data_IF_552888420052
#
_entry.id   IF_552888420052
#
_cell.length_a   1.000
_cell.length_b   1.000
_cell.length_c   1.000
_cell.angle_alpha   90.00
_cell.angle_beta   90.00
_cell.angle_gamma   90.00
#
_symmetry.space_group_name_H-M   'P 1'
#
loop_
_entity.id
_entity.type
_entity.pdbx_description
1 polymer ?
#
# COMPACT_ATOMS: atom_id res chain seq x y z
N UNK A 1 11.39 -10.65 -11.07
CA UNK A 1 10.60 -9.51 -11.00
C UNK A 1 10.63 -8.22 -9.89
N UNK A 2 11.26 -7.14 -10.70
CA UNK A 2 11.25 -5.59 -9.75
C UNK A 2 9.66 -5.41 -9.39
N UNK A 3 9.78 -5.50 -7.90
CA UNK A 3 8.71 -4.86 -7.30
C UNK A 3 8.42 -3.51 -7.63
N UNK A 4 7.26 -2.78 -7.94
CA UNK A 4 7.33 -1.27 -8.24
C UNK A 4 7.25 -1.06 -6.69
N UNK A 5 7.58 0.91 -6.45
CA UNK A 5 7.56 1.40 -5.45
C UNK A 5 5.84 1.37 -5.65
N UNK A 6 5.13 1.34 -4.43
CA UNK A 6 4.02 1.29 -3.91
C UNK A 6 3.42 2.68 -3.67
N UNK A 7 4.11 3.68 -2.76
CA UNK A 7 4.26 4.93 -2.58
C UNK A 7 3.35 5.71 -3.77
N UNK A 8 4.49 6.09 -4.89
CA UNK A 8 3.99 6.96 -5.40
C UNK A 8 2.56 6.63 -6.33
N UNK A 9 3.03 5.36 -6.49
CA UNK A 9 1.42 4.72 -6.97
C UNK A 9 -0.02 4.99 -6.05
N UNK A 10 0.41 4.92 -5.67
CA UNK A 10 -0.94 4.79 -4.53
C UNK A 10 -1.59 6.63 -4.43
N UNK A 11 -0.55 7.22 -4.23
CA UNK A 11 -0.58 8.85 -4.41
C UNK A 11 -1.14 9.32 -5.30
N UNK A 12 -0.85 9.18 -6.73
CA UNK A 12 -1.22 9.33 -7.60
C UNK A 12 -2.93 9.11 -8.05
N UNK A 13 -3.21 7.44 -7.43
CA UNK A 13 -4.49 7.44 -7.62
C UNK A 13 -5.16 8.05 -6.44
N UNK A 14 -4.63 8.53 -5.07
CA UNK A 14 -5.28 9.06 -4.56
C UNK A 14 -6.15 10.53 -4.49
N UNK A 15 -5.15 11.29 -5.44
CA UNK A 15 -5.04 12.43 -5.73
C UNK A 15 -5.61 12.43 -7.15
N UNK A 16 -6.13 11.29 -7.74
CA UNK A 16 -6.75 11.11 -9.04
C UNK A 16 -8.43 11.00 -8.64
N UNK A 17 -8.48 10.75 -7.50
CA UNK A 17 -10.20 10.45 -6.38
C UNK A 17 -10.48 11.81 -6.13
N UNK A 18 -9.67 12.75 -5.61
CA UNK A 18 -9.66 13.41 -5.19
C UNK A 18 -9.91 13.97 -3.71
N UNK A 19 -9.07 13.05 -3.52
CA UNK A 19 -8.40 13.09 -1.92
C UNK A 19 -7.81 14.43 -1.63
N UNK A 20 -7.92 15.41 -1.23
CA UNK A 20 -6.48 16.75 -0.80
C UNK A 20 -5.56 16.28 0.16
N UNK A 21 -5.94 15.11 1.15
CA UNK A 21 -4.73 14.50 1.90
C UNK A 21 -4.11 13.31 1.08
N UNK A 22 -4.09 13.08 0.03
CA UNK A 22 -3.24 12.10 -0.68
C UNK A 22 -2.08 11.46 0.43
N UNK A 23 -1.04 12.31 0.36
CA UNK A 23 0.74 12.13 0.62
C UNK A 23 0.26 11.30 2.24
N UNK A 24 -0.77 12.27 2.93
CA UNK A 24 -0.70 11.27 4.20
C UNK A 24 -1.78 10.29 4.41
N UNK A 25 -2.38 10.14 4.19
CA UNK A 25 -2.76 8.85 3.83
C UNK A 25 -2.33 7.54 3.17
N UNK A 26 -1.45 8.23 1.92
CA UNK A 26 -0.28 6.66 1.71
C UNK A 26 0.60 6.34 2.27
N UNK A 27 0.71 7.68 3.38
CA UNK A 27 2.35 7.01 3.98
C UNK A 27 1.34 5.68 5.35
N UNK A 28 0.08 5.92 5.52
CA UNK A 28 -0.37 5.15 6.67
C UNK A 28 -1.07 3.87 5.66
N UNK A 29 -1.48 3.88 4.74
CA UNK A 29 -2.00 2.91 3.89
C UNK A 29 -0.49 1.96 3.55
N UNK A 30 0.32 2.55 3.29
CA UNK A 30 1.41 1.64 2.79
C UNK A 30 2.18 0.81 4.27
N UNK A 31 2.25 1.55 4.94
CA UNK A 31 2.71 1.16 6.47
C UNK A 31 2.11 0.32 7.03
N UNK A 32 0.55 0.48 6.96
CA UNK A 32 -0.15 -0.87 7.04
C UNK A 32 0.13 -2.03 6.47
N UNK A 33 0.08 -2.15 5.30
CA UNK A 33 0.38 -2.76 3.92
C UNK A 33 1.54 -3.90 4.44
N UNK A 34 2.56 -3.15 4.41
CA UNK A 34 3.98 -3.80 4.84
C UNK A 34 3.86 -4.23 6.15
N UNK A 35 3.48 -3.78 7.37
CA UNK A 35 3.31 -4.16 8.72
C UNK A 35 2.67 -5.20 8.36
N UNK A 36 1.14 -5.57 7.96
CA UNK A 36 -0.01 -6.48 7.97
C UNK A 36 1.14 -8.12 7.23
N UNK A 37 2.22 -7.37 6.31
CA UNK A 37 2.90 -8.43 5.50
C UNK A 37 3.60 -9.15 6.57
N UNK A 38 4.35 -8.87 7.44
CA UNK A 38 5.35 -9.03 8.79
C UNK A 38 4.54 -9.73 10.04
N UNK A 39 3.43 -9.19 10.66
CA UNK A 39 2.98 -9.78 11.58
C UNK A 39 1.38 -10.79 11.20
N UNK A 40 1.02 -10.36 10.23
CA UNK A 40 -0.30 -11.41 10.45
C UNK A 40 0.82 -13.18 9.86
N UNK A 41 0.19 -14.23 10.56
CA UNK A 41 0.06 -15.37 10.08
C UNK A 41 0.59 -15.98 9.15
N UNK A 42 1.50 -17.00 8.47
CA UNK A 42 1.43 -17.32 6.69
C UNK A 42 0.24 -17.86 7.07
N UNK A 43 -0.55 -17.47 5.67
CA UNK A 43 -1.76 -18.57 5.56
C UNK A 43 -1.31 -18.62 3.69
N UNK A 44 -2.10 -19.88 3.35
CA UNK A 44 -2.05 -20.37 1.79
C UNK A 44 -3.10 -19.12 1.41
N UNK A 45 -3.69 -18.93 1.12
CA UNK A 45 -5.10 -17.87 1.09
C UNK A 45 -4.07 -15.99 0.94
N UNK A 46 -3.04 -15.92 1.48
CA UNK A 46 -2.66 -14.71 1.91
C UNK A 46 -1.77 -14.41 0.48
N UNK A 47 -2.45 -13.61 -0.43
CA UNK A 47 -1.49 -13.19 -1.70
C UNK A 47 -1.66 -11.49 -1.56
N UNK A 48 0.04 -10.72 -1.19
CA UNK A 48 0.01 -9.74 -0.75
C UNK A 48 0.50 -9.03 -2.95
N UNK A 49 0.34 -9.87 -3.44
CA UNK A 49 0.23 -9.40 -4.81
C UNK A 49 1.75 -8.56 -5.08
N UNK A 50 1.28 -7.12 -6.06
CA UNK A 50 2.40 -6.03 -6.23
C UNK A 50 3.29 -6.00 -5.01
#
# INVERSE_FOLDING_TARGET
MIRPDLKPICENMLMSEGFQQARTLVIKFVTLYELSGELLSKQFHYDRGL
#
